data_IF_706601514290
#
_entry.id   IF_706601514290
#
_cell.length_a   1.000
_cell.length_b   1.000
_cell.length_c   1.000
_cell.angle_alpha   90.00
_cell.angle_beta   90.00
_cell.angle_gamma   90.00
#
_symmetry.space_group_name_H-M   'P 1'
#
loop_
_entity.id
_entity.type
_entity.pdbx_description
1 polymer ?
#
# COMPACT_ATOMS: atom_id res chain seq x y z
N UNK A 1 1.56 -16.64 -13.14
CA UNK A 1 2.16 -15.23 -12.87
C UNK A 1 3.42 -15.47 -14.00
N UNK A 2 3.19 -13.92 -14.59
CA UNK A 2 3.52 -13.89 -15.85
C UNK A 2 4.58 -12.25 -15.55
N UNK A 3 5.29 -11.73 -16.55
CA UNK A 3 6.29 -10.36 -16.56
C UNK A 3 5.03 -9.35 -15.85
N UNK A 4 3.88 -9.55 -17.18
CA UNK A 4 2.68 -8.30 -17.58
C UNK A 4 2.23 -8.13 -16.05
N UNK A 5 1.78 -8.70 -15.06
CA UNK A 5 1.34 -8.78 -13.96
C UNK A 5 2.19 -8.24 -12.74
N UNK A 6 3.53 -8.55 -12.94
CA UNK A 6 4.58 -8.33 -12.06
C UNK A 6 4.68 -6.80 -12.33
N UNK A 7 4.91 -5.93 -13.57
CA UNK A 7 4.78 -4.96 -14.20
C UNK A 7 3.88 -3.96 -13.89
N UNK A 8 2.91 -4.87 -13.95
CA UNK A 8 1.22 -4.11 -13.22
C UNK A 8 1.37 -3.58 -11.75
N UNK A 9 2.10 -4.50 -11.18
CA UNK A 9 1.84 -4.41 -9.44
C UNK A 9 3.04 -3.37 -9.11
N UNK A 10 4.62 -3.41 -10.01
CA UNK A 10 5.47 -2.24 -10.06
C UNK A 10 4.59 -1.22 -10.34
N UNK A 11 4.01 -0.63 -11.04
CA UNK A 11 3.21 0.71 -11.80
C UNK A 11 2.16 0.91 -10.81
N UNK A 12 1.26 0.44 -10.50
CA UNK A 12 0.65 0.26 -9.17
C UNK A 12 0.88 0.87 -8.12
N UNK A 13 2.10 0.24 -7.65
CA UNK A 13 2.97 0.76 -6.25
C UNK A 13 3.02 1.93 -6.67
N UNK A 14 3.83 2.36 -7.71
CA UNK A 14 4.57 3.92 -8.07
C UNK A 14 3.37 4.68 -7.97
N UNK A 15 2.08 4.67 -8.65
CA UNK A 15 1.29 5.03 -8.62
C UNK A 15 0.88 5.92 -7.52
N UNK A 16 0.56 4.39 -6.59
CA UNK A 16 -0.18 4.58 -5.24
C UNK A 16 0.88 5.33 -3.95
N UNK A 17 1.51 4.93 -4.29
CA UNK A 17 2.93 6.25 -3.37
C UNK A 17 2.66 7.60 -4.03
N UNK A 18 2.69 7.71 -5.46
CA UNK A 18 2.82 9.46 -5.25
C UNK A 18 1.68 10.05 -4.83
N UNK A 19 0.34 9.21 -5.33
CA UNK A 19 -1.12 10.20 -4.88
C UNK A 19 -1.08 9.86 -3.07
N UNK A 20 -0.47 8.84 -2.53
CA UNK A 20 -1.15 8.67 -1.31
C UNK A 20 0.26 9.95 -0.59
N UNK A 21 1.17 10.18 -1.09
CA UNK A 21 2.35 10.83 -0.54
C UNK A 21 1.48 12.93 -0.69
N UNK A 22 0.68 12.61 -1.53
CA UNK A 22 0.51 13.79 -2.01
C UNK A 22 -1.23 14.26 -1.17
N UNK A 23 -1.34 13.41 -1.17
CA UNK A 23 -2.98 13.44 -0.41
C UNK A 23 -2.51 14.01 1.34
N UNK A 24 -1.43 12.85 1.59
CA UNK A 24 -1.23 13.25 3.05
C UNK A 24 -0.33 14.64 3.58
N UNK A 25 0.27 15.11 2.27
CA UNK A 25 0.89 16.58 2.60
C UNK A 25 -0.27 17.75 2.04
N UNK A 26 -1.14 17.15 1.27
CA UNK A 26 -2.28 18.36 1.49
C UNK A 26 -2.75 18.30 2.99
N UNK A 27 -3.15 16.88 3.10
CA UNK A 27 -3.80 17.08 4.43
C UNK A 27 -2.95 18.01 5.93
N UNK A 28 -1.40 17.73 5.90
CA UNK A 28 -0.93 18.34 6.72
C UNK A 28 -0.70 20.08 6.35
N UNK A 29 -0.56 20.27 5.42
CA UNK A 29 -0.82 21.95 4.70
C UNK A 29 -2.15 22.57 5.16
N UNK A 30 -3.02 21.78 5.00
CA UNK A 30 -4.64 22.30 5.49
C UNK A 30 -4.59 22.31 7.08
N UNK A 31 -3.95 21.05 7.71
CA UNK A 31 -4.37 21.56 9.12
C UNK A 31 -3.19 22.43 9.46
N UNK A 32 -1.93 22.84 8.71
CA UNK A 32 -1.20 24.00 9.36
C UNK A 32 -2.17 25.37 9.46
N UNK A 33 -2.77 25.12 8.09
CA UNK A 33 -3.79 26.66 7.36
C UNK A 33 -5.00 26.56 9.02
N UNK A 34 -5.59 25.89 9.00
CA UNK A 34 -6.11 25.47 10.31
C UNK A 34 -5.55 26.10 12.22
N UNK A 35 -4.51 25.44 12.01
CA UNK A 35 -3.77 25.92 13.11
C UNK A 35 -3.10 27.41 13.34
N UNK A 36 -3.23 28.15 11.97
CA UNK A 36 -3.00 29.68 11.72
C UNK A 36 -4.19 30.27 12.41
N UNK A 37 -5.41 29.85 11.25
CA UNK A 37 -6.63 30.27 11.72
C UNK A 37 -6.99 30.37 13.43
N UNK A 38 -6.91 28.97 14.42
CA UNK A 38 -7.33 29.21 15.67
C UNK A 38 -6.42 29.99 16.06
N UNK A 39 -5.06 30.14 15.34
CA UNK A 39 -4.03 31.48 16.92
C UNK A 39 -4.69 32.51 15.99
N UNK A 40 -5.41 33.06 15.19
CA UNK A 40 -5.51 34.39 14.92
C UNK A 40 -7.49 34.68 15.62
N UNK A 41 -8.16 33.06 16.10
CA UNK A 41 -9.18 33.74 16.57
C UNK A 41 -8.98 33.48 17.92
N UNK A 42 -7.86 32.85 18.60
CA UNK A 42 -7.83 32.41 19.95
C UNK A 42 -8.82 31.49 20.65
N UNK A 43 -9.20 31.42 22.14
CA UNK A 43 -10.34 30.74 22.63
C UNK A 43 -11.13 30.41 21.84
N UNK A 44 -11.93 31.20 20.82
CA UNK A 44 -12.81 30.67 20.51
C UNK A 44 -13.02 29.76 19.15
N UNK A 45 -11.76 29.41 19.17
CA UNK A 45 -11.36 27.75 17.91
C UNK A 45 -10.41 27.08 19.04
N UNK A 46 -10.15 27.28 20.27
CA UNK A 46 -9.43 26.07 20.95
C UNK A 46 -9.57 24.46 20.84
N UNK A 47 -11.26 24.26 20.62
CA UNK A 47 -11.14 22.94 20.53
C UNK A 47 -11.12 22.24 18.71
N UNK A 48 -10.95 23.16 17.65
CA UNK A 48 -10.73 23.15 16.28
C UNK A 48 -8.87 22.65 16.68
N UNK A 49 -8.28 23.31 17.39
CA UNK A 49 -6.95 23.73 17.57
C UNK A 49 -6.53 22.44 17.72
N UNK A 50 -6.80 21.55 18.72
CA UNK A 50 -6.61 20.25 18.98
C UNK A 50 -6.94 19.59 17.90
N UNK A 51 -7.68 19.34 17.11
CA UNK A 51 -8.11 18.49 15.92
C UNK A 51 -7.33 18.20 14.91
N UNK A 52 -6.82 20.08 14.83
CA UNK A 52 -5.83 20.49 13.44
C UNK A 52 -4.39 19.57 13.77
N UNK A 53 -4.33 19.32 15.48
CA UNK A 53 -2.86 18.79 15.70
C UNK A 53 -3.14 17.14 15.19
N UNK A 54 -4.22 17.43 15.89
CA UNK A 54 -4.79 15.41 15.65
C UNK A 54 -4.19 15.27 13.54
N UNK A 55 -4.90 16.32 13.50
CA UNK A 55 -4.84 15.50 11.91
C UNK A 55 -3.23 15.75 11.55
N UNK A 56 -2.14 16.29 11.83
CA UNK A 56 -0.89 16.56 11.67
C UNK A 56 -0.44 15.67 12.34
N UNK A 57 -0.55 14.73 13.34
CA UNK A 57 0.45 13.89 14.39
C UNK A 57 -0.50 12.46 13.40
N UNK A 58 -1.40 12.18 13.02
CA UNK A 58 -1.59 11.13 12.06
C UNK A 58 -1.72 10.93 10.49
N UNK A 59 -1.44 12.37 10.10
CA UNK A 59 -0.55 12.80 9.00
C UNK A 59 0.85 12.20 8.99
N UNK A 60 1.80 12.44 9.33
CA UNK A 60 2.83 12.46 10.06
C UNK A 60 2.89 10.29 10.10
N UNK A 61 2.13 10.05 10.84
CA UNK A 61 1.96 8.55 10.92
C UNK A 61 2.03 7.81 9.59
N UNK A 62 0.72 8.07 8.94
CA UNK A 62 0.25 7.66 8.05
C UNK A 62 1.13 7.96 6.87
N UNK A 63 2.25 8.95 6.91
CA UNK A 63 3.50 9.27 5.72
C UNK A 63 4.57 8.01 6.27
N UNK A 64 4.65 7.70 7.21
CA UNK A 64 5.73 6.88 7.59
C UNK A 64 5.37 5.42 7.40
N UNK A 65 4.21 5.02 7.74
CA UNK A 65 3.84 4.13 7.09
C UNK A 65 3.48 3.78 5.72
N UNK A 66 3.06 4.28 4.71
CA UNK A 66 3.18 4.72 3.36
C UNK A 66 4.42 4.28 3.22
N UNK A 67 5.07 4.50 4.28
CA UNK A 67 7.11 4.44 3.28
C UNK A 67 7.29 2.86 3.76
N UNK A 68 7.14 2.66 4.63
CA UNK A 68 6.73 0.76 4.88
C UNK A 68 6.33 0.16 3.78
N UNK A 69 5.07 0.03 3.85
CA UNK A 69 4.25 -0.20 2.55
C UNK A 69 5.53 -0.27 1.40
N UNK A 70 5.54 0.87 0.99
CA UNK A 70 6.49 0.85 -0.50
C UNK A 70 7.93 0.37 -0.14
N UNK A 71 8.53 0.05 0.80
CA UNK A 71 9.89 -0.77 1.10
C UNK A 71 9.54 -1.94 0.77
N UNK A 72 8.22 -2.64 1.62
CA UNK A 72 7.50 -4.03 0.98
C UNK A 72 7.58 -4.64 0.31
N UNK A 73 7.32 -3.91 -1.15
CA UNK A 73 7.02 -4.12 -2.49
C UNK A 73 8.52 -4.61 -3.13
N UNK A 74 9.51 -4.14 -3.03
CA UNK A 74 10.84 -4.21 -3.81
C UNK A 74 11.41 -6.05 -3.34
N UNK A 75 11.12 -6.18 -2.41
CA UNK A 75 11.61 -7.78 -1.87
C UNK A 75 10.57 -8.88 -1.98
N UNK A 76 9.05 -8.45 -2.64
CA UNK A 76 8.48 -9.23 -3.24
C UNK A 76 8.29 -9.57 -5.09
N UNK A 77 9.05 -8.11 -5.35
CA UNK A 77 9.17 -8.18 -6.70
C UNK A 77 10.57 -9.11 -7.06
N UNK A 78 11.52 -8.94 -6.17
CA UNK A 78 12.76 -10.12 -6.56
C UNK A 78 12.17 -11.35 -5.87
N UNK A 79 11.78 -11.85 -4.99
CA UNK A 79 10.94 -12.89 -5.25
C UNK A 79 10.17 -13.37 -6.15
N UNK A 80 9.07 -13.09 -6.60
CA UNK A 80 8.62 -13.18 -7.56
C UNK A 80 9.73 -13.26 -9.15
N UNK A 81 10.38 -12.22 -9.67
CA UNK A 81 11.56 -12.67 -10.16
C UNK A 81 12.51 -14.14 -10.25
N UNK A 82 12.95 -14.12 -8.70
CA UNK A 82 13.08 -15.40 -8.62
C UNK A 82 12.63 -16.71 -9.04
N UNK A 83 11.59 -16.73 -8.69
CA UNK A 83 10.27 -17.79 -9.41
C UNK A 83 10.39 -17.72 -10.84
N UNK A 84 10.27 -16.61 -11.53
CA UNK A 84 10.00 -16.83 -12.92
C UNK A 84 11.35 -17.54 -13.10
N UNK A 85 12.41 -17.05 -13.34
CA UNK A 85 13.89 -17.52 -13.21
C UNK A 85 13.99 -19.31 -13.23
N UNK A 86 13.45 -19.74 -12.03
CA UNK A 86 13.53 -21.12 -11.77
C UNK A 86 12.87 -21.82 -12.45
N UNK A 87 11.88 -21.37 -12.47
CA UNK A 87 10.37 -22.32 -13.42
C UNK A 87 11.00 -22.00 -15.24
N UNK A 88 11.99 -20.69 -15.62
CA UNK A 88 12.20 -20.70 -16.51
C UNK A 88 13.44 -22.18 -17.11
N UNK A 89 14.42 -22.09 -16.45
CA UNK A 89 15.63 -23.40 -15.82
C UNK A 89 14.42 -24.65 -15.52
N UNK A 90 13.90 -24.81 -15.14
CA UNK A 90 13.40 -26.30 -15.10
C UNK A 90 12.53 -26.41 -15.97
N UNK A 91 11.99 -25.66 -16.89
CA UNK A 91 11.73 -26.08 -18.43
C UNK A 91 12.62 -26.13 -19.17
N UNK A 92 13.49 -25.32 -19.13
CA UNK A 92 14.92 -25.87 -19.90
C UNK A 92 15.11 -27.30 -19.96
N UNK A 93 15.49 -27.46 -18.47
CA UNK A 93 15.35 -28.79 -18.12
C UNK A 93 14.97 -30.11 -18.62
N UNK A 94 13.68 -29.71 -18.20
CA UNK A 94 12.14 -30.87 -18.73
C UNK A 94 12.31 -31.29 -20.29
N UNK A 95 12.48 -29.81 -20.59
CA UNK A 95 12.64 -30.05 -22.05
C UNK A 95 13.31 -30.84 -23.18
N UNK A 96 15.12 -30.93 -22.32
CA UNK A 96 16.06 -31.72 -22.69
C UNK A 96 15.77 -32.87 -22.42
N UNK A 97 15.23 -33.29 -21.23
CA UNK A 97 14.82 -34.36 -20.78
C UNK A 97 13.40 -35.24 -22.05
N UNK A 98 12.46 -34.30 -22.50
CA UNK A 98 11.78 -35.28 -23.18
C UNK A 98 12.49 -35.14 -24.61
N UNK A 99 13.62 -34.26 -25.24
CA UNK A 99 14.18 -34.49 -26.73
C UNK A 99 15.38 -36.00 -26.08
N UNK A 100 15.77 -36.31 -25.13
CA UNK A 100 16.45 -37.34 -25.43
C UNK A 100 16.49 -38.75 -24.47
N UNK A 101 16.23 -40.03 -25.51
CA UNK A 101 15.45 -40.99 -25.10
C UNK A 101 16.87 -41.88 -23.81
N UNK A 102 17.43 -41.20 -23.38
CA UNK A 102 18.60 -41.92 -22.59
C UNK A 102 18.45 -41.45 -21.31
N UNK A 103 18.42 -42.18 -20.77
CA UNK A 103 18.28 -42.02 -18.81
C UNK A 103 19.85 -41.71 -18.52
N UNK A 104 19.93 -39.99 -18.21
CA UNK A 104 20.52 -39.08 -17.84
C UNK A 104 20.56 -38.68 -16.31
N UNK A 105 21.01 -39.89 -15.43
CA UNK A 105 20.55 -39.53 -14.09
C UNK A 105 20.37 -38.50 -13.39
N UNK A 106 21.28 -37.73 -13.89
CA UNK A 106 21.96 -36.35 -13.43
C UNK A 106 21.41 -35.22 -13.77
N UNK A 107 20.31 -35.34 -15.19
CA UNK A 107 19.34 -34.56 -15.21
C UNK A 107 18.15 -34.69 -14.33
N UNK A 108 17.68 -35.81 -14.35
CA UNK A 108 16.34 -36.26 -13.60
C UNK A 108 16.69 -35.35 -12.28
N UNK A 109 18.01 -35.77 -11.40
CA UNK A 109 18.28 -34.72 -10.43
C UNK A 109 17.98 -33.53 -10.26
N UNK A 110 18.78 -32.71 -11.41
CA UNK A 110 18.58 -31.78 -11.83
C UNK A 110 17.59 -30.88 -11.70
N UNK A 111 16.06 -32.04 -12.55
CA UNK A 111 15.07 -31.54 -11.89
C UNK A 111 14.13 -31.06 -10.88
N UNK A 112 14.40 -32.66 -9.99
CA UNK A 112 13.95 -32.73 -9.24
C UNK A 112 14.58 -31.37 -7.92
N UNK A 113 15.82 -31.15 -7.80
CA UNK A 113 16.22 -30.03 -7.22
C UNK A 113 15.53 -28.67 -8.03
N UNK A 114 15.80 -28.32 -9.22
CA UNK A 114 14.54 -27.08 -9.41
C UNK A 114 13.18 -26.53 -9.29
N UNK A 115 12.65 -27.73 -9.31
CA UNK A 115 11.25 -28.19 -8.78
C UNK A 115 11.53 -27.56 -7.02
N UNK A 116 12.62 -28.02 -6.91
CA UNK A 116 12.30 -27.70 -5.26
C UNK A 116 12.96 -26.42 -4.64
N UNK A 117 13.74 -25.90 -5.40
CA UNK A 117 14.16 -24.64 -5.73
C UNK A 117 12.75 -23.59 -6.02
N UNK A 118 11.89 -23.86 -7.32
CA UNK A 118 10.65 -23.11 -7.17
C UNK A 118 9.51 -23.04 -5.71
N UNK A 119 9.59 -24.41 -5.19
CA UNK A 119 8.57 -24.40 -4.03
C UNK A 119 8.53 -23.56 -2.82
N UNK A 120 9.97 -23.31 -2.67
CA UNK A 120 10.94 -22.78 -1.73
C UNK A 120 10.80 -21.10 -2.01
N UNK A 121 11.36 -21.07 -3.14
CA UNK A 121 10.98 -19.63 -3.61
C UNK A 121 9.37 -18.98 -3.63
N UNK A 122 8.51 -19.78 -4.28
CA UNK A 122 7.33 -19.52 -3.85
C UNK A 122 6.53 -19.41 -2.39
N UNK A 123 6.89 -20.28 -1.80
CA UNK A 123 6.72 -20.32 -0.07
C UNK A 123 7.07 -18.73 0.08
N UNK A 124 8.06 -18.48 0.28
CA UNK A 124 9.42 -17.11 0.52
C UNK A 124 8.42 -15.97 -0.03
N UNK A 125 7.80 -16.12 -1.12
CA UNK A 125 6.94 -14.98 -1.95
C UNK A 125 5.76 -14.96 -1.39
N UNK A 126 5.24 -15.94 -0.99
CA UNK A 126 4.04 -16.17 -0.30
C UNK A 126 3.86 -15.66 0.64
N UNK A 127 4.97 -15.38 1.68
CA UNK A 127 5.42 -14.94 2.68
C UNK A 127 4.94 -13.46 2.68
N UNK A 128 5.69 -12.96 2.08
CA UNK A 128 6.07 -11.51 1.69
C UNK A 128 4.65 -10.91 1.37
N UNK A 129 3.70 -11.64 0.22
CA UNK A 129 2.29 -11.15 -0.33
C UNK A 129 1.55 -11.08 1.57
N UNK A 130 1.20 -12.03 1.91
CA UNK A 130 0.39 -12.18 3.19
C UNK A 130 1.14 -11.08 4.50
N UNK A 131 2.70 -11.17 4.55
CA UNK A 131 2.66 -9.76 5.30
C UNK A 131 2.06 -8.27 4.83
N UNK A 132 2.57 -8.30 3.01
CA UNK A 132 2.22 -6.95 2.51
C UNK A 132 0.55 -6.15 2.61
N UNK A 133 -0.36 -7.67 2.53
CA UNK A 133 -1.79 -7.52 2.63
C UNK A 133 -2.21 -7.07 4.14
N UNK A 134 -1.82 -7.89 5.34
CA UNK A 134 -1.57 -7.40 6.56
C UNK A 134 -1.11 -6.08 6.50
N UNK A 135 0.28 -5.59 6.52
CA UNK A 135 0.52 -4.04 6.59
C UNK A 135 -1.07 -2.84 5.90
N UNK A 136 -1.10 -3.49 5.01
CA UNK A 136 -1.93 -2.48 4.15
C UNK A 136 -3.41 -2.79 4.97
N UNK A 137 -3.73 -3.46 5.40
CA UNK A 137 -4.74 -3.23 5.93
C UNK A 137 -4.63 -2.68 7.73
N UNK A 138 -4.04 -2.77 7.85
CA UNK A 138 -3.42 -1.95 9.34
C UNK A 138 -3.07 -0.17 9.21
N UNK A 139 -2.91 0.00 7.50
CA UNK A 139 -3.23 1.09 6.74
C UNK A 139 -4.50 1.45 6.48
N UNK A 140 -5.39 1.02 6.52
CA UNK A 140 -6.65 0.71 5.92
C UNK A 140 -7.00 1.46 7.40
N UNK A 141 -6.62 0.83 8.73
CA UNK A 141 -7.28 0.85 10.31
C UNK A 141 -6.84 2.58 10.16
N UNK A 142 -5.80 2.98 10.46
CA UNK A 142 -4.75 4.43 10.47
C UNK A 142 -6.11 5.43 9.31
N UNK A 143 -5.99 5.38 7.79
CA UNK A 143 -7.57 5.99 7.14
C UNK A 143 -8.32 5.94 8.11
N UNK A 144 -9.25 5.09 8.52
CA UNK A 144 -10.68 4.81 9.14
C UNK A 144 -10.14 6.01 10.25
N UNK A 145 -9.50 5.89 11.33
CA UNK A 145 -9.07 7.07 12.14
C UNK A 145 -8.96 8.35 11.61
N UNK A 146 -8.15 8.80 11.02
CA UNK A 146 -7.68 9.70 10.33
C UNK A 146 -9.47 10.01 9.76
N UNK A 147 -10.46 9.55 9.37
CA UNK A 147 -11.80 9.70 8.76
C UNK A 147 -12.87 10.19 9.90
N UNK A 148 -12.16 9.19 11.40
CA UNK A 148 -12.77 10.23 12.33
C UNK A 148 -12.31 11.32 12.95
N UNK A 149 -11.30 12.25 12.36
CA UNK A 149 -10.72 12.94 13.30
C UNK A 149 -10.92 13.97 12.05
N UNK A 150 -11.85 13.80 10.74
CA UNK A 150 -11.93 14.60 10.00
C UNK A 150 -13.79 14.94 10.28
N UNK A 151 -14.50 14.04 10.74
CA UNK A 151 -16.01 13.95 11.59
C UNK A 151 -15.76 15.10 12.33
N UNK A 152 -14.99 14.52 13.57
CA UNK A 152 -14.73 15.70 15.03
C UNK A 152 -14.34 17.08 14.12
N UNK A 153 -13.25 17.26 13.23
CA UNK A 153 -13.15 18.88 12.80
C UNK A 153 -14.34 19.52 12.29
N UNK A 154 -15.30 18.52 11.16
CA UNK A 154 -16.88 19.24 11.08
C UNK A 154 -17.62 19.78 12.04
N UNK A 155 -17.76 18.46 12.71
CA UNK A 155 -18.80 18.85 14.10
C UNK A 155 -18.38 20.44 14.54
N UNK A 156 -16.77 20.04 14.67
CA UNK A 156 -16.20 21.69 15.67
C UNK A 156 -16.30 22.57 15.07
N UNK A 157 -16.29 22.82 13.50
CA UNK A 157 -15.80 23.87 12.36
C UNK A 157 -17.53 24.23 12.82
N UNK A 158 -18.63 23.29 12.64
CA UNK A 158 -19.96 23.79 12.57
C UNK A 158 -20.50 24.57 14.06
N UNK A 159 -19.95 23.97 15.18
CA UNK A 159 -20.16 24.47 16.44
C UNK A 159 -19.46 26.50 16.66
N UNK A 160 -18.49 26.17 15.56
CA UNK A 160 -17.79 27.71 16.20
C UNK A 160 -19.01 28.59 15.30
N UNK A 161 -20.14 28.97 16.00
CA UNK A 161 -20.38 30.21 15.50
C UNK A 161 -19.95 31.51 15.04
N UNK A 162 -19.92 32.33 14.11
CA UNK A 162 -19.74 33.10 13.23
C UNK A 162 -18.39 32.95 12.68
N UNK A 163 -17.71 32.04 13.13
CA UNK A 163 -15.52 31.78 13.17
C UNK A 163 -15.41 30.66 12.24
N UNK A 164 -17.02 29.76 11.98
CA UNK A 164 -16.54 28.42 11.36
C UNK A 164 -16.55 28.05 10.16
N UNK A 165 -17.04 29.18 9.56
CA UNK A 165 -17.20 29.23 7.82
C UNK A 165 -15.43 28.77 7.16
N UNK A 166 -14.46 29.24 8.03
CA UNK A 166 -13.34 29.08 6.78
C UNK A 166 -12.83 27.76 7.36
N UNK A 167 -13.23 27.10 8.38
CA UNK A 167 -12.67 25.72 9.20
C UNK A 167 -13.76 24.47 8.62
N UNK A 168 -14.86 24.99 8.37
CA UNK A 168 -15.88 24.10 7.64
C UNK A 168 -15.16 23.85 6.16
N UNK A 169 -14.57 24.76 5.37
CA UNK A 169 -14.12 24.21 4.31
C UNK A 169 -12.92 23.31 4.62
N UNK A 170 -12.34 23.66 5.17
CA UNK A 170 -10.61 23.20 5.54
C UNK A 170 -11.09 21.60 5.70
N UNK A 171 -12.15 21.24 6.77
CA UNK A 171 -12.48 20.26 7.03
C UNK A 171 -13.22 19.31 5.80
N UNK A 172 -13.97 19.97 5.03
CA UNK A 172 -14.55 19.06 3.94
C UNK A 172 -13.40 18.75 3.00
N UNK A 173 -12.23 19.54 2.32
CA UNK A 173 -11.06 19.45 1.88
C UNK A 173 -10.47 18.59 2.34
N UNK A 174 -9.91 18.55 3.78
CA UNK A 174 -9.35 17.57 4.41
C UNK A 174 -10.17 15.59 4.26
N UNK A 175 -11.23 15.88 4.44
CA UNK A 175 -12.50 14.45 4.03
C UNK A 175 -12.04 14.15 2.44
N UNK A 176 -11.71 15.19 2.05
CA UNK A 176 -11.86 15.11 0.06
C UNK A 176 -10.25 14.07 0.13
N UNK A 177 -9.09 14.74 0.91
CA UNK A 177 -7.68 14.07 0.61
C UNK A 177 -7.80 12.82 1.54
N UNK A 178 -8.21 12.77 2.37
CA UNK A 178 -8.32 11.51 3.36
C UNK A 178 -8.98 10.01 2.44
N UNK A 179 -10.10 10.69 1.64
CA UNK A 179 -11.11 9.93 0.57
C UNK A 179 -10.04 9.31 -0.82
N UNK A 180 -9.08 10.43 -0.93
CA UNK A 180 -8.49 9.94 -2.09
C UNK A 180 -7.81 9.25 -1.43
N UNK A 181 -6.74 8.89 -0.34
CA UNK A 181 -5.96 8.01 0.14
C UNK A 181 -6.69 6.84 0.22
N UNK A 182 -7.74 6.65 0.76
CA UNK A 182 -8.05 5.41 0.89
C UNK A 182 -8.76 4.79 -0.04
N UNK A 183 -9.59 5.47 -1.43
CA UNK A 183 -9.64 4.93 -2.77
C UNK A 183 -7.76 4.31 -3.29
N UNK A 184 -7.15 5.02 -3.43
CA UNK A 184 -5.59 4.91 -4.10
C UNK A 184 -5.87 3.60 -2.73
N UNK A 185 -5.29 3.34 -1.58
CA UNK A 185 -5.06 1.97 -1.09
C UNK A 185 -6.16 0.99 -1.35
N UNK A 186 -7.67 0.95 -1.45
CA UNK A 186 -8.33 -0.35 -1.99
C UNK A 186 -8.45 -0.39 -3.34
N UNK A 187 -7.82 0.05 -4.02
CA UNK A 187 -7.35 -0.13 -5.37
C UNK A 187 -6.13 -0.86 -5.69
N UNK A 188 -5.12 -0.79 -4.62
CA UNK A 188 -3.59 -1.02 -4.50
C UNK A 188 -3.97 -2.79 -3.92
N UNK A 189 -4.92 -2.81 -2.84
CA UNK A 189 -4.82 -3.86 -1.97
C UNK A 189 -6.02 -4.86 -3.01
N UNK A 190 -6.74 -4.36 -4.11
CA UNK A 190 -7.21 -5.41 -5.09
C UNK A 190 -6.02 -5.57 -6.16
N UNK A 191 -5.19 -4.75 -6.26
CA UNK A 191 -4.24 -5.55 -7.18
C UNK A 191 -3.12 -6.04 -6.62
N UNK A 192 -3.13 -6.25 -5.11
CA UNK A 192 -2.21 -7.48 -4.74
C UNK A 192 -2.85 -8.36 -4.41
N UNK A 193 -4.00 -8.12 -4.15
CA UNK A 193 -5.12 -9.79 -3.82
C UNK A 193 -4.87 -10.13 -5.17
N UNK A 194 -5.57 -9.96 -6.46
CA UNK A 194 -5.70 -10.46 -7.90
C UNK A 194 -4.44 -10.82 -8.28
N UNK A 195 -2.96 -10.52 -7.62
CA UNK A 195 -1.78 -10.78 -8.29
C UNK A 195 -1.29 -12.13 -7.23
N UNK A 196 -1.98 -12.16 -5.88
CA UNK A 196 -1.80 -13.30 -4.84
C UNK A 196 -2.71 -14.66 -6.27
N UNK A 197 -3.64 -14.27 -6.11
CA UNK A 197 -4.86 -15.09 -6.97
C UNK A 197 -4.26 -15.70 -8.50
N UNK A 198 -3.69 -15.10 -8.74
CA UNK A 198 -2.87 -15.45 -10.20
C UNK A 198 -1.78 -16.08 -9.78
N UNK A 199 -1.14 -16.08 -8.63
CA UNK A 199 0.22 -16.71 -8.03
C UNK A 199 0.29 -17.93 -7.33
N UNK A 200 -1.22 -17.80 -7.02
CA UNK A 200 -1.94 -18.92 -6.32
C UNK A 200 -2.37 -20.20 -7.58
N UNK A 201 -2.87 -19.87 -8.69
CA UNK A 201 -3.84 -20.38 -9.76
C UNK A 201 -3.02 -20.60 -11.00
N UNK A 202 -1.67 -20.06 -10.99
CA UNK A 202 -0.29 -20.90 -11.44
C UNK A 202 0.48 -21.45 -11.23
N UNK A 203 -0.09 -22.08 -9.88
CA UNK A 203 0.41 -23.57 -9.35
C UNK A 203 -0.36 -24.63 -9.81
#
# INVERSE_FOLDING_TARGET
MNLQSLMTLVENTHHTRHRVNRALRDIDRRALNAMVLVKRHGNALAGYGVIAGAFRDQAAKMQTDAQRLQQAVAPLVEASMRVMQYRLYGDMVGSMLGKTNRSMGQLAETQALWQQQIKSAEKHMARILVQLLKDVERFQEAIAEQEYVVTNGRIEAALSENTGAPLTRVSREMGQAVGEVRETIDQWKNTLEEFTHESRTGL
#
